data_IF_559426539585
#
_entry.id   IF_559426539585
#
_cell.length_a   1.000
_cell.length_b   1.000
_cell.length_c   1.000
_cell.angle_alpha   90.00
_cell.angle_beta   90.00
_cell.angle_gamma   90.00
#
_symmetry.space_group_name_H-M   'P 1'
#
loop_
_entity.id
_entity.type
_entity.pdbx_description
1 polymer ?
#
# COMPACT_ATOMS: atom_id res chain seq x y z
N UNK A 1 16.46 -8.32 -12.12
CA UNK A 1 15.94 -9.75 -11.77
C UNK A 1 14.83 -8.65 -11.94
N UNK A 2 13.65 -9.41 -12.87
CA UNK A 2 12.65 -8.63 -13.11
C UNK A 2 11.31 -8.05 -11.95
N UNK A 3 11.31 -7.21 -11.54
CA UNK A 3 10.06 -7.14 -10.34
C UNK A 3 8.97 -7.20 -11.15
N UNK A 4 8.29 -8.19 -10.03
CA UNK A 4 6.82 -9.08 -10.32
C UNK A 4 5.52 -8.10 -10.16
N UNK A 5 5.52 -7.29 -8.99
CA UNK A 5 4.69 -6.35 -8.68
C UNK A 5 4.90 -4.99 -9.67
N UNK A 6 5.11 -5.10 -10.42
CA UNK A 6 5.93 -4.04 -11.99
C UNK A 6 5.22 -4.79 -12.97
N UNK A 7 5.12 -5.89 -13.17
CA UNK A 7 4.80 -6.89 -14.02
C UNK A 7 2.74 -6.85 -13.94
N UNK A 8 2.58 -6.52 -12.44
CA UNK A 8 1.28 -7.25 -12.51
C UNK A 8 0.62 -5.88 -12.66
N UNK A 9 1.32 -4.50 -12.47
CA UNK A 9 0.53 -2.96 -12.42
C UNK A 9 0.34 -2.53 -13.75
N UNK A 10 1.62 -3.59 -14.63
CA UNK A 10 1.48 -3.06 -16.17
C UNK A 10 -0.03 -4.02 -16.87
N UNK A 11 0.24 -5.00 -16.34
CA UNK A 11 -0.67 -6.01 -17.18
C UNK A 11 -1.90 -5.72 -16.68
N UNK A 12 -2.68 -4.96 -14.95
CA UNK A 12 -3.64 -5.34 -14.90
C UNK A 12 -3.75 -3.71 -15.74
N UNK A 13 -2.88 -1.93 -15.61
CA UNK A 13 -3.84 -1.63 -16.39
C UNK A 13 -4.07 -1.71 -17.81
N UNK A 14 -3.38 -2.48 -18.51
CA UNK A 14 -3.25 -3.03 -19.71
C UNK A 14 -4.78 -4.08 -20.48
N UNK A 15 -5.19 -4.55 -19.12
CA UNK A 15 -6.18 -5.34 -18.90
C UNK A 15 -7.60 -4.31 -18.61
N UNK A 16 -7.61 -3.06 -18.10
CA UNK A 16 -8.31 -1.71 -17.59
C UNK A 16 -8.80 -0.60 -19.28
N UNK A 17 -7.44 -1.44 -20.34
CA UNK A 17 -7.88 -0.54 -21.40
C UNK A 17 -6.83 0.57 -21.54
N UNK A 18 -5.78 0.78 -20.99
CA UNK A 18 -5.02 1.34 -20.62
C UNK A 18 -4.28 1.40 -21.47
N UNK A 19 -3.01 2.05 -22.37
CA UNK A 19 -1.80 1.86 -23.19
C UNK A 19 -0.70 1.55 -22.28
N UNK A 20 0.03 0.80 -23.26
CA UNK A 20 1.42 0.43 -22.40
C UNK A 20 2.38 1.56 -22.06
N UNK A 21 2.12 2.60 -22.66
CA UNK A 21 2.76 4.09 -22.40
C UNK A 21 2.06 4.46 -21.13
N UNK A 22 1.02 4.83 -20.97
CA UNK A 22 0.12 5.41 -20.01
C UNK A 22 0.33 4.27 -18.63
N UNK A 23 0.16 3.34 -19.00
CA UNK A 23 0.62 2.52 -17.12
C UNK A 23 2.27 2.94 -17.63
N UNK A 24 3.45 2.73 -18.38
CA UNK A 24 4.62 3.13 -17.58
C UNK A 24 4.77 4.42 -17.16
N UNK A 25 4.37 5.61 -17.72
CA UNK A 25 4.07 6.60 -17.08
C UNK A 25 3.60 6.68 -15.66
N UNK A 26 2.71 6.04 -15.43
CA UNK A 26 1.83 5.71 -14.14
C UNK A 26 2.43 5.44 -12.95
N UNK A 27 3.45 3.91 -13.43
CA UNK A 27 4.67 3.67 -12.26
C UNK A 27 5.90 4.90 -12.37
N UNK A 28 5.79 5.23 -13.49
CA UNK A 28 7.38 6.85 -13.11
C UNK A 28 6.53 7.56 -11.60
N UNK A 29 5.65 7.78 -12.11
CA UNK A 29 4.89 8.74 -11.21
C UNK A 29 4.53 8.50 -9.49
N UNK A 30 4.47 6.90 -9.87
CA UNK A 30 4.70 5.95 -8.30
C UNK A 30 5.72 6.07 -7.89
N UNK A 31 6.90 6.30 -8.19
CA UNK A 31 8.56 5.98 -7.50
C UNK A 31 9.14 5.37 -8.05
N UNK A 32 9.05 4.23 -9.24
CA UNK A 32 8.98 2.82 -9.48
C UNK A 32 10.63 3.34 -11.01
N UNK A 33 11.81 2.91 -10.81
CA UNK A 33 12.68 3.18 -11.58
C UNK A 33 12.49 2.76 -13.15
N UNK A 34 12.83 3.98 -14.00
CA UNK A 34 12.78 3.68 -15.79
C UNK A 34 13.65 2.20 -15.63
N UNK A 35 14.66 1.80 -15.57
CA UNK A 35 14.80 0.72 -15.42
C UNK A 35 14.16 -0.85 -15.00
N UNK A 36 13.39 -0.49 -14.21
CA UNK A 36 12.78 -1.85 -13.59
C UNK A 36 11.76 -1.38 -14.79
N UNK A 37 11.13 -0.66 -14.53
CA UNK A 37 9.96 -0.29 -15.53
C UNK A 37 9.82 -0.85 -17.37
N UNK A 38 11.05 -0.68 -17.99
CA UNK A 38 11.10 -0.84 -19.05
C UNK A 38 11.96 -2.80 -19.25
N UNK A 39 12.19 -2.75 -18.27
CA UNK A 39 12.08 -4.42 -18.08
C UNK A 39 11.29 -5.20 -18.08
N UNK A 40 10.44 -4.94 -16.99
CA UNK A 40 8.95 -5.40 -17.10
C UNK A 40 8.22 -5.14 -18.29
N UNK A 41 8.30 -4.18 -18.91
CA UNK A 41 7.69 -3.78 -20.48
C UNK A 41 7.92 -4.61 -21.18
N UNK A 42 9.35 -4.98 -21.34
CA UNK A 42 10.17 -5.67 -22.19
C UNK A 42 9.82 -7.20 -22.06
N UNK A 43 9.52 -7.48 -20.44
CA UNK A 43 9.07 -8.99 -20.28
C UNK A 43 7.60 -9.34 -20.74
N UNK A 44 6.64 -8.16 -20.49
CA UNK A 44 5.27 -8.46 -20.92
C UNK A 44 5.25 -8.16 -22.37
N UNK A 45 5.90 -7.63 -23.35
CA UNK A 45 6.06 -7.76 -24.48
C UNK A 45 6.48 -9.09 -25.42
N UNK A 46 7.35 -9.74 -24.75
CA UNK A 46 8.46 -11.27 -24.70
C UNK A 46 7.52 -12.16 -24.89
N UNK A 47 6.54 -12.17 -24.03
CA UNK A 47 5.95 -12.66 -22.86
C UNK A 47 4.70 -13.74 -23.03
N UNK A 48 3.83 -12.82 -23.91
CA UNK A 48 2.50 -12.98 -24.38
C UNK A 48 1.61 -12.22 -25.60
N UNK A 49 1.70 -13.21 -26.42
CA UNK A 49 0.44 -13.00 -27.43
C UNK A 49 -0.42 -11.83 -27.95
N UNK A 50 -0.30 -11.66 -29.85
CA UNK A 50 -1.28 -11.12 -29.97
C UNK A 50 -2.08 -11.09 -29.98
N UNK A 51 -2.40 -9.83 -29.02
CA UNK A 51 -3.66 -9.53 -28.59
C UNK A 51 -4.27 -8.92 -29.79
N UNK A 52 -5.15 -9.89 -30.33
CA UNK A 52 -5.81 -9.61 -31.39
C UNK A 52 -7.00 -8.33 -31.11
N UNK A 53 -6.74 -6.73 -31.42
CA UNK A 53 -7.53 -6.14 -31.58
C UNK A 53 -9.00 -5.89 -31.10
N UNK A 54 -9.42 -5.88 -29.55
CA UNK A 54 -10.60 -5.90 -29.46
C UNK A 54 -11.80 -4.57 -29.74
N UNK A 55 -12.80 -4.95 -30.26
CA UNK A 55 -13.21 -3.69 -30.68
C UNK A 55 -13.75 -2.97 -29.50
N UNK A 56 -13.30 -1.44 -29.56
CA UNK A 56 -13.41 -0.45 -29.08
C UNK A 56 -15.00 -0.25 -28.45
N UNK A 57 -14.80 -0.79 -27.51
CA UNK A 57 -16.36 -1.13 -26.58
C UNK A 57 -16.76 0.80 -26.20
N UNK A 58 -17.70 1.18 -27.06
CA UNK A 58 -18.44 2.51 -26.50
C UNK A 58 -18.29 3.15 -25.64
N UNK A 59 -17.83 3.69 -25.24
CA UNK A 59 -18.04 4.62 -24.02
C UNK A 59 -18.88 6.27 -24.90
N UNK A 60 -19.82 6.70 -23.86
CA UNK A 60 -20.71 7.50 -23.95
C UNK A 60 -19.69 8.68 -24.81
N UNK A 61 -19.58 9.61 -26.07
CA UNK A 61 -18.68 10.63 -26.16
C UNK A 61 -19.38 11.91 -25.53
N UNK A 62 -18.29 12.25 -25.18
CA UNK A 62 -18.22 13.25 -23.77
C UNK A 62 -17.31 14.16 -25.48
N UNK A 63 -17.80 15.13 -25.55
CA UNK A 63 -17.80 15.65 -26.84
C UNK A 63 -16.21 16.53 -26.69
N UNK A 64 -15.05 16.61 -27.54
CA UNK A 64 -14.19 17.22 -27.51
C UNK A 64 -14.34 18.31 -28.55
N UNK A 65 -14.01 19.70 -28.07
CA UNK A 65 -13.78 20.98 -28.73
C UNK A 65 -12.57 21.38 -28.62
N UNK A 66 -11.91 21.23 -29.99
CA UNK A 66 -10.45 21.83 -29.81
C UNK A 66 -10.98 23.24 -29.83
N UNK A 67 -9.89 24.12 -29.18
CA UNK A 67 -9.30 25.39 -28.97
C UNK A 67 -8.28 25.54 -28.92
N UNK A 68 -7.48 25.85 -29.49
CA UNK A 68 -6.04 26.29 -29.54
C UNK A 68 -5.34 27.19 -28.39
N UNK A 69 -4.39 26.86 -27.88
CA UNK A 69 -3.32 27.58 -27.38
C UNK A 69 -3.50 28.71 -26.87
N UNK A 70 -3.10 29.27 -25.83
CA UNK A 70 -1.87 29.70 -24.72
C UNK A 70 -1.92 29.88 -23.63
N UNK A 71 -0.50 28.60 -22.93
CA UNK A 71 0.36 29.25 -22.23
C UNK A 71 -0.31 29.36 -20.71
N UNK A 72 0.31 28.20 -20.06
CA UNK A 72 0.68 28.04 -18.62
C UNK A 72 -0.19 28.94 -17.23
N UNK A 73 0.09 27.39 -16.30
CA UNK A 73 -0.22 27.85 -15.19
C UNK A 73 -1.39 27.39 -14.56
N UNK A 74 -1.83 26.94 -13.85
CA UNK A 74 -2.50 26.05 -12.68
C UNK A 74 -3.73 25.73 -13.14
N UNK A 75 -3.98 24.30 -13.36
CA UNK A 75 -5.66 23.79 -13.37
C UNK A 75 -5.11 22.09 -13.00
N UNK A 76 -4.12 21.23 -12.12
CA UNK A 76 -4.22 20.26 -11.30
C UNK A 76 -3.37 19.82 -10.08
N UNK A 77 -3.32 20.75 -9.11
CA UNK A 77 -3.23 20.71 -7.98
C UNK A 77 -4.54 20.31 -7.20
N UNK A 78 -5.13 19.02 -8.03
CA UNK A 78 -5.22 18.35 -6.50
C UNK A 78 -3.99 17.47 -6.27
N UNK A 79 -3.21 18.75 -5.49
CA UNK A 79 -3.69 18.14 -3.93
C UNK A 79 -4.41 16.86 -3.51
N UNK A 80 -3.53 15.70 -3.96
CA UNK A 80 -3.47 15.03 -3.16
C UNK A 80 -2.55 15.19 -1.85
N UNK A 81 -3.62 16.11 -1.23
CA UNK A 81 -3.43 16.15 0.40
C UNK A 81 -2.33 14.59 1.06
N UNK A 82 -1.18 14.62 1.11
CA UNK A 82 -1.21 13.45 1.70
C UNK A 82 -1.91 13.29 2.95
N UNK A 83 -2.55 12.38 2.29
CA UNK A 83 -3.81 11.81 3.58
C UNK A 83 -2.42 11.52 4.30
N UNK A 84 -2.29 11.89 5.28
CA UNK A 84 -1.11 11.55 6.65
C UNK A 84 -1.82 10.39 6.51
N UNK A 85 -0.88 9.23 6.20
CA UNK A 85 -1.48 7.88 7.06
C UNK A 85 -0.82 8.26 8.12
N UNK A 86 -1.96 8.47 8.82
CA UNK A 86 -1.98 9.08 9.89
C UNK A 86 -1.72 7.45 10.71
N UNK A 87 -0.61 6.87 10.96
CA UNK A 87 0.25 6.04 11.30
C UNK A 87 -0.80 5.36 12.35
N UNK A 88 -1.54 4.58 11.83
CA UNK A 88 -2.28 3.53 12.28
C UNK A 88 -1.28 3.34 13.67
N UNK A 89 -1.26 3.53 14.78
CA UNK A 89 -0.61 3.00 15.92
C UNK A 89 -1.22 2.06 16.51
N UNK A 90 -1.38 0.89 15.75
CA UNK A 90 -3.00 0.13 16.14
C UNK A 90 -3.15 0.01 17.20
N UNK A 91 -4.72 -0.15 17.71
CA UNK A 91 -5.15 0.13 19.20
C UNK A 91 -4.16 -1.07 19.42
N UNK A 92 -3.67 -2.12 18.75
CA UNK A 92 -3.55 -2.97 19.30
C UNK A 92 -1.79 -2.54 20.21
N UNK A 93 -1.03 -1.98 19.55
CA UNK A 93 0.14 -1.53 20.48
C UNK A 93 0.26 -1.01 21.74
N UNK A 94 -0.66 0.56 21.59
CA UNK A 94 -1.51 0.52 22.66
C UNK A 94 -1.62 -0.23 23.96
N UNK A 95 -2.24 -0.91 23.64
CA UNK A 95 -2.95 -2.45 24.31
C UNK A 95 -1.72 -3.34 24.63
N UNK A 96 -1.06 -3.91 24.01
CA UNK A 96 0.31 -4.61 23.92
C UNK A 96 1.38 -3.71 25.22
N UNK A 97 1.10 -2.63 25.35
CA UNK A 97 2.08 -2.04 26.23
C UNK A 97 1.91 -2.01 27.60
N UNK A 98 0.21 -1.72 27.46
CA UNK A 98 -0.77 -1.57 28.66
C UNK A 98 -0.72 -2.79 29.43
N UNK A 99 -0.71 -4.35 28.85
CA UNK A 99 -0.81 -5.38 29.48
C UNK A 99 1.24 -5.35 29.92
N UNK A 100 1.97 -5.08 29.26
CA UNK A 100 3.50 -5.10 29.48
C UNK A 100 3.19 -4.94 31.30
N UNK A 101 3.17 -3.49 31.25
CA UNK A 101 3.40 -2.48 32.57
C UNK A 101 2.18 -3.21 33.68
N UNK A 102 0.78 -4.14 33.52
CA UNK A 102 0.55 -4.56 34.27
C UNK A 102 1.44 -5.95 34.72
N UNK A 103 1.47 -6.50 33.91
CA UNK A 103 2.43 -7.74 34.04
C UNK A 103 3.62 -7.08 34.72
N UNK A 104 4.34 -6.48 34.24
CA UNK A 104 5.71 -6.11 35.23
C UNK A 104 5.52 -5.70 36.58
N UNK A 105 4.18 -4.82 37.10
CA UNK A 105 3.71 -4.39 38.11
C UNK A 105 3.51 -5.36 38.71
N UNK A 106 2.63 -6.36 38.53
CA UNK A 106 2.25 -7.74 39.22
C UNK A 106 3.75 -8.71 39.45
N UNK A 107 4.18 -8.61 38.63
CA UNK A 107 5.75 -9.29 39.50
C UNK A 107 6.36 -9.02 40.24
N UNK A 108 6.78 -7.53 40.15
CA UNK A 108 7.03 -7.15 41.18
C UNK A 108 6.84 -7.04 42.51
N UNK A 109 5.65 -6.44 42.31
CA UNK A 109 4.24 -6.73 44.04
C UNK A 109 4.32 -8.48 43.96
N UNK A 110 4.20 -9.15 43.39
CA UNK A 110 4.74 -10.67 43.48
C UNK A 110 6.09 -10.71 44.09
N UNK A 111 7.17 -10.40 43.91
CA UNK A 111 8.48 -10.23 44.79
C UNK A 111 9.18 -9.43 45.58
N UNK A 112 8.12 -8.93 46.38
CA UNK A 112 8.31 -8.27 47.40
C UNK A 112 7.11 -8.87 47.83
N UNK A 113 5.68 -9.66 47.92
CA UNK A 113 4.97 -10.22 48.76
C UNK A 113 5.01 -11.82 48.74
N UNK A 114 6.03 -12.13 48.25
CA UNK A 114 6.90 -13.44 48.49
C UNK A 114 6.25 -13.97 49.26
N UNK A 115 6.46 -13.69 51.00
CA UNK A 115 6.58 -13.99 52.29
C UNK A 115 5.18 -14.18 52.40
N UNK A 116 4.31 -13.39 52.63
CA UNK A 116 2.31 -13.62 52.44
C UNK A 116 1.89 -14.45 51.08
N UNK A 117 2.72 -14.24 50.07
CA UNK A 117 2.18 -15.31 48.94
C UNK A 117 2.37 -16.96 49.46
N UNK A 118 3.18 -17.14 49.74
CA UNK A 118 4.12 -18.44 50.48
C UNK A 118 3.10 -18.35 51.41
N UNK A 119 2.92 -18.09 52.61
CA UNK A 119 1.66 -18.17 53.83
C UNK A 119 0.22 -18.45 53.47
N UNK A 120 -0.16 -17.55 52.45
CA UNK A 120 -1.34 -17.62 51.57
C UNK A 120 -1.83 -19.04 51.43
N UNK A 121 -0.87 -19.12 50.45
CA UNK A 121 -0.49 -20.89 49.72
C UNK A 121 -0.64 -22.02 50.97
N UNK A 122 0.07 -21.46 52.00
CA UNK A 122 0.24 -23.08 52.72
C UNK A 122 -1.08 -23.10 53.34
N UNK A 123 -1.57 -21.55 53.68
CA UNK A 123 -3.27 -22.00 54.42
C UNK A 123 -4.49 -22.03 53.26
N UNK A 124 -4.25 -22.11 51.96
CA UNK A 124 -5.35 -22.60 51.06
C UNK A 124 -5.33 -24.25 51.18
N UNK A 125 -4.02 -25.05 51.15
CA UNK A 125 -3.38 -26.22 51.17
C UNK A 125 -3.66 -26.78 52.32
N UNK A 126 -3.55 -26.03 53.64
CA UNK A 126 -3.37 -27.21 54.65
C UNK A 126 -5.18 -27.04 54.66
#
# INVERSE_FOLDING_TARGET
>A
MVRMDIIAGLKNAVERGYSLEQAKQSLRNSGYSEGDITEASNYLSGGFVNVQHMPQQNHPAQNFQTTQHPNYQRQNQQMLQPKKQKGKISAFLVILILVLFVLVSFLVLSLIFKDELTQLFQNLFS
#
